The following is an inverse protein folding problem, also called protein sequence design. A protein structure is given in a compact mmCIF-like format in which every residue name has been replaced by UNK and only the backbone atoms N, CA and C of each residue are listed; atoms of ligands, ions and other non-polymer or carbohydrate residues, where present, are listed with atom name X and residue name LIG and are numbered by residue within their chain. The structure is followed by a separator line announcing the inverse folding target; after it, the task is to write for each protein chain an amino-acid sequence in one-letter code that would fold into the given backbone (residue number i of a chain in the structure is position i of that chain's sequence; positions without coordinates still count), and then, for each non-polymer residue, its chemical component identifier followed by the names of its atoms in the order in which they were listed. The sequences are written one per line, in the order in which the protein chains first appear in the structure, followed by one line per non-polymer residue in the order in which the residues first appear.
data_IF_582636256625
#
_entry.id   IF_582636256625
#
_cell.length_a   1.000
_cell.length_b   1.000
_cell.length_c   1.000
_cell.angle_alpha   90.00
_cell.angle_beta   90.00
_cell.angle_gamma   90.00
#
_symmetry.space_group_name_H-M   'P 1'
#
loop_
_entity.id
_entity.type
_entity.pdbx_description
1 polymer ?
#
# COMPACT_ATOMS: atom_id res chain seq x y z
N UNK A 1 4.26 -4.52 15.36
CA UNK A 1 5.09 -5.16 14.09
C UNK A 1 5.95 -4.17 13.40
N UNK A 2 6.73 -4.92 13.00
CA UNK A 2 8.08 -4.56 12.65
C UNK A 2 8.41 -4.39 10.78
N UNK A 3 7.36 -4.42 10.40
CA UNK A 3 7.14 -4.33 8.75
C UNK A 3 7.39 -3.00 8.37
N UNK A 4 7.44 -1.89 8.66
CA UNK A 4 7.44 -0.52 8.35
C UNK A 4 9.05 0.22 8.03
N UNK A 5 9.87 -1.16 8.96
CA UNK A 5 10.83 -0.68 9.38
C UNK A 5 12.02 -1.71 8.62
N UNK A 6 11.74 -2.44 8.01
CA UNK A 6 12.07 -4.35 7.22
C UNK A 6 12.70 -3.49 5.87
N UNK A 7 13.28 -3.40 5.17
CA UNK A 7 13.95 -3.34 4.26
C UNK A 7 13.53 -4.45 3.05
N UNK A 8 13.13 -5.56 3.17
CA UNK A 8 12.71 -6.60 2.22
C UNK A 8 10.97 -6.48 2.34
N UNK A 9 10.55 -5.33 2.35
CA UNK A 9 9.14 -5.01 2.56
C UNK A 9 8.62 -3.29 2.23
N UNK A 10 7.68 -3.86 1.07
CA UNK A 10 7.68 -2.32 0.80
C UNK A 10 5.47 -2.11 1.39
N UNK A 11 5.69 -0.94 2.25
CA UNK A 11 4.03 -0.90 2.45
C UNK A 11 3.71 0.37 1.29
N UNK A 12 2.68 -0.26 0.70
CA UNK A 12 1.56 0.35 -0.31
C UNK A 12 0.26 0.82 0.18
N UNK A 13 -0.15 2.07 0.24
CA UNK A 13 -1.34 2.76 1.09
C UNK A 13 -2.18 3.14 -0.64
N UNK A 14 -3.00 2.50 -0.97
CA UNK A 14 -3.95 2.40 -1.58
C UNK A 14 -5.34 3.70 -1.52
N UNK A 15 -5.28 3.90 -0.22
CA UNK A 15 -6.40 4.94 -0.33
C UNK A 15 -6.75 6.04 -0.91
N UNK A 16 -7.10 6.81 -1.08
CA UNK A 16 -7.66 8.19 -1.62
C UNK A 16 -6.89 9.52 -0.83
N UNK A 17 -6.11 10.14 -1.72
CA UNK A 17 -5.19 10.81 -1.24
C UNK A 17 -6.28 12.03 0.12
N UNK A 18 -6.83 12.01 0.30
CA UNK A 18 -7.97 13.09 0.82
C UNK A 18 -7.83 12.25 1.95
N UNK A 19 -7.91 10.75 1.83
CA UNK A 19 -7.45 9.80 3.18
C UNK A 19 -6.69 10.65 3.90
N UNK A 20 -5.36 10.38 3.12
CA UNK A 20 -4.05 10.53 3.65
C UNK A 20 -3.86 11.87 4.71
N UNK A 21 -4.68 12.96 3.58
CA UNK A 21 -4.52 14.59 4.34
C UNK A 21 -5.16 14.65 5.83
N UNK A 22 -6.27 13.93 5.72
CA UNK A 22 -7.08 13.77 6.84
C UNK A 22 -6.16 12.81 8.24
N UNK A 23 -6.16 11.92 7.81
CA UNK A 23 -5.89 10.93 9.13
C UNK A 23 -4.36 10.93 8.95
N UNK A 24 -3.04 10.92 8.44
CA UNK A 24 -1.63 10.82 7.72
C UNK A 24 -1.70 9.66 7.27
N UNK A 25 -0.58 8.98 7.47
CA UNK A 25 -0.52 7.59 6.73
C UNK A 25 0.73 7.09 7.58
N UNK A 26 1.30 5.62 7.37
CA UNK A 26 2.28 4.46 7.78
C UNK A 26 3.94 5.29 7.30
N UNK A 27 4.86 5.81 8.07
CA UNK A 27 5.94 6.51 7.65
C UNK A 27 6.48 5.62 6.55
N UNK A 28 7.32 6.05 5.32
CA UNK A 28 7.56 5.18 4.63
C UNK A 28 6.97 4.55 3.38
N UNK A 29 5.45 4.32 3.77
CA UNK A 29 4.37 3.71 2.76
C UNK A 29 4.59 4.73 1.46
N UNK A 30 4.52 3.93 -0.01
CA UNK A 30 4.56 4.41 -0.59
C UNK A 30 2.83 4.57 -1.20
N UNK A 31 2.29 5.63 -2.04
CA UNK A 31 0.98 5.82 -1.84
C UNK A 31 1.00 5.12 -3.68
N UNK A 32 -0.31 4.49 -3.29
CA UNK A 32 -0.37 4.18 -4.93
C UNK A 32 -2.43 4.13 -5.15
N UNK A 33 -2.71 5.34 -4.97
CA UNK A 33 -4.24 5.15 -5.33
C UNK A 33 -4.86 4.24 -6.14
N UNK A 34 -6.12 3.15 -5.30
CA UNK A 34 -6.31 1.83 -6.23
C UNK A 34 -6.56 2.03 -7.45
N UNK A 35 -7.23 2.94 -8.14
CA UNK A 35 -7.55 3.37 -9.57
C UNK A 35 -6.02 3.28 -10.08
N UNK A 36 -4.57 3.27 -9.81
CA UNK A 36 -3.68 3.36 -10.71
C UNK A 36 -2.63 1.79 -9.99
N UNK A 37 -3.06 1.15 -9.59
CA UNK A 37 -2.16 0.47 -8.88
C UNK A 37 -1.41 -0.16 -9.83
N UNK A 38 -2.87 -1.41 -10.53
CA UNK A 38 -2.99 -2.57 -11.84
C UNK A 38 -1.69 -1.02 -13.24
N UNK A 39 -1.89 -0.45 -13.35
CA UNK A 39 -1.02 0.34 -14.27
C UNK A 39 0.45 0.44 -13.59
N UNK A 40 0.43 0.94 -12.41
CA UNK A 40 1.63 0.97 -12.08
C UNK A 40 2.92 -0.49 -11.61
N UNK A 41 2.26 -1.56 -11.16
CA UNK A 41 2.88 -2.66 -11.08
C UNK A 41 2.97 -3.53 -12.54
N UNK A 42 2.26 -2.90 -13.57
CA UNK A 42 2.16 -3.65 -14.54
C UNK A 42 3.73 -3.72 -15.61
N UNK A 43 4.80 -4.33 -15.37
CA UNK A 43 6.25 -3.82 -16.21
C UNK A 43 5.65 -3.65 -17.74
N UNK A 44 4.35 -4.40 -18.25
CA UNK A 44 4.18 -3.48 -19.77
C UNK A 44 3.21 -2.23 -19.62
N UNK A 45 3.33 -1.84 -19.00
CA UNK A 45 2.16 -0.61 -18.57
C UNK A 45 2.67 0.46 -19.09
N UNK A 46 2.93 1.83 -19.75
CA UNK A 46 3.53 2.81 -19.98
C UNK A 46 4.01 3.46 -18.78
N UNK A 47 2.69 3.22 -17.55
CA UNK A 47 3.21 3.83 -16.00
C UNK A 47 3.66 3.05 -15.60
N UNK A 48 4.53 2.40 -15.57
CA UNK A 48 4.95 0.87 -14.93
C UNK A 48 6.13 2.16 -13.78
N UNK A 49 6.03 1.99 -12.43
CA UNK A 49 7.17 2.42 -11.57
C UNK A 49 8.01 1.11 -11.35
N UNK A 50 9.25 1.13 -11.19
CA UNK A 50 10.27 0.18 -10.41
C UNK A 50 10.10 0.40 -9.58
N UNK A 51 9.72 1.01 -8.47
CA UNK A 51 9.49 0.61 -7.00
C UNK A 51 8.69 -0.46 -6.55
N UNK A 52 7.69 -0.67 -7.82
CA UNK A 52 7.12 -2.02 -7.74
C UNK A 52 7.90 -3.71 -8.16
N UNK A 53 8.66 -3.21 -8.65
CA UNK A 53 9.75 -4.12 -9.51
C UNK A 53 10.75 -4.88 -8.58
N UNK A 54 10.84 -4.55 -7.03
CA UNK A 54 12.10 -4.38 -6.50
C UNK A 54 12.42 -6.05 -5.93
N UNK A 55 11.17 -6.26 -6.36
CA UNK A 55 11.19 -8.32 -5.40
C UNK A 55 10.62 -7.86 -4.02
N UNK A 56 10.60 -6.88 -3.32
CA UNK A 56 10.26 -6.51 -2.31
C UNK A 56 9.07 -7.64 -1.45
N UNK A 57 8.70 -7.81 -0.77
CA UNK A 57 7.10 -7.99 -0.19
C UNK A 57 6.40 -6.90 -0.37
N UNK A 58 5.14 -6.73 -1.37
CA UNK A 58 4.34 -5.81 -1.27
C UNK A 58 3.02 -6.37 -0.28
N UNK A 59 2.79 -5.21 0.76
CA UNK A 59 1.83 -5.14 1.67
C UNK A 59 0.92 -4.25 1.71
N UNK A 60 -0.12 -4.04 0.96
CA UNK A 60 -1.03 -3.27 0.72
C UNK A 60 -2.09 -2.49 1.92
N UNK A 61 -2.12 -1.50 2.26
CA UNK A 61 -3.69 -1.47 2.74
C UNK A 61 -4.29 -0.03 2.29
N UNK A 62 -5.43 -0.61 2.95
CA UNK A 62 -6.43 0.97 3.41
C UNK A 62 -7.29 1.48 4.45
N UNK A 63 -8.26 1.52 4.69
CA UNK A 63 -8.98 2.24 5.67
C UNK A 63 -9.50 1.15 6.89
N UNK A 64 -9.86 -0.09 6.34
CA UNK A 64 -10.23 -1.19 6.84
C UNK A 64 -9.88 -2.56 6.30
N UNK A 65 -9.10 -2.81 5.33
CA UNK A 65 -9.18 -3.64 4.87
C UNK A 65 -9.91 -4.22 3.49
N UNK A 66 -11.43 -3.84 3.07
CA UNK A 66 -11.82 -4.34 2.44
C UNK A 66 -11.05 -3.84 0.76
N UNK A 67 -11.10 -2.96 0.49
CA UNK A 67 -10.29 -2.49 -1.19
C UNK A 67 -8.92 -2.74 -0.89
N UNK A 68 -7.98 -3.25 0.45
CA UNK A 68 -6.55 -3.85 -0.14
C UNK A 68 -7.17 -5.38 -0.43
N UNK A 69 -7.81 -6.15 0.24
CA UNK A 69 -7.94 -6.98 0.33
C UNK A 69 -8.39 -8.35 -1.51
N UNK A 70 -9.55 -6.66 -1.98
CA UNK A 70 -9.83 -6.87 -3.38
C UNK A 70 -8.14 -6.72 -4.33
N UNK A 71 -7.96 -5.54 -4.05
CA UNK A 71 -6.53 -5.32 -4.54
C UNK A 71 -5.30 -6.11 -4.42
N UNK A 72 -5.32 -6.73 -3.74
CA UNK A 72 -4.55 -8.02 -3.52
C UNK A 72 -4.36 -9.07 -4.28
N UNK A 73 -5.89 -9.44 -4.42
CA UNK A 73 -6.85 -10.02 -5.39
C UNK A 73 -6.49 -10.12 -6.63
N UNK A 74 -6.62 -8.68 -7.32
CA UNK A 74 -6.21 -8.44 -8.40
C UNK A 74 -4.89 -8.67 -8.67
N UNK A 75 -4.37 -8.39 -7.87
CA UNK A 75 -2.25 -8.39 -8.20
C UNK A 75 -2.13 -9.62 -8.32
N UNK A 76 -2.45 -10.35 -7.89
CA UNK A 76 -1.89 -12.11 -7.39
C UNK A 76 -3.08 -12.18 -8.50
N UNK A 77 -3.89 -12.15 -9.56
CA UNK A 77 -4.74 -12.66 -10.52
C UNK A 77 -3.77 -12.48 -12.27
N UNK A 78 -2.88 -10.59 -11.89
CA UNK A 78 -1.79 -10.57 -12.53
C UNK A 78 -0.64 -11.29 -12.80
N UNK A 79 -0.17 -12.19 -11.64
CA UNK A 79 0.84 -13.11 -11.77
C UNK A 79 2.12 -12.41 -10.54
N UNK A 80 1.29 -11.46 -9.75
CA UNK A 80 2.09 -10.65 -8.78
C UNK A 80 2.25 -11.98 -7.59
N UNK A 81 3.08 -12.64 -6.95
CA UNK A 81 3.65 -13.69 -5.90
C UNK A 81 3.63 -13.09 -4.83
N UNK A 82 4.26 -11.88 -4.11
CA UNK A 82 4.92 -11.36 -3.28
C UNK A 82 3.90 -10.79 -2.74
N UNK A 83 3.07 -10.40 -2.89
CA UNK A 83 1.63 -9.29 -2.50
C UNK A 83 0.97 -9.97 -1.23
N UNK A 84 0.53 -9.02 -0.17
CA UNK A 84 -0.71 -9.33 1.08
C UNK A 84 -0.93 -8.39 1.28
N UNK A 85 -2.03 -7.70 1.56
CA UNK A 85 -2.19 -7.11 2.86
C UNK A 85 -2.24 -6.94 4.35
N UNK A 86 -2.94 -5.67 4.74
CA UNK A 86 -2.85 -5.28 6.34
C UNK A 86 -4.82 -5.81 6.42
N UNK A 87 -5.23 -7.13 7.09
CA UNK A 87 -6.25 -7.23 7.14
C UNK A 87 -7.28 -6.05 7.65
N UNK A 88 -6.67 -5.39 9.09
CA UNK A 88 -7.49 -4.57 10.10
C UNK A 88 -7.51 -2.50 9.26
N UNK A 89 -6.24 -3.10 8.30
CA UNK A 89 -6.06 -1.46 7.37
C UNK A 89 -5.10 -1.02 8.43
N UNK A 90 -5.58 0.64 8.13
CA UNK A 90 -4.89 1.91 8.73
C UNK A 90 -5.30 1.75 10.07
N UNK A 91 -6.80 1.93 10.12
CA UNK A 91 -7.39 1.85 11.69
C UNK A 91 -6.73 1.05 12.49
N UNK A 92 -6.65 -0.46 11.87
CA UNK A 92 -6.14 -1.54 12.81
C UNK A 92 -4.07 -1.38 13.28
N UNK A 93 -3.89 -0.97 12.17
CA UNK A 93 -2.50 -0.30 12.69
C UNK A 93 -2.36 1.10 13.78
N UNK A 94 -3.24 2.20 13.65
CA UNK A 94 -2.97 2.49 14.48
C UNK A 94 -3.67 2.19 15.99
N UNK A 95 -4.35 1.28 15.95
CA UNK A 95 -5.54 0.91 17.30
C UNK A 95 -4.12 -0.19 17.74
N UNK A 96 -3.31 -0.68 17.12
CA UNK A 96 -2.34 -1.19 17.74
C UNK A 96 -1.25 -0.36 18.12
N UNK A 97 -1.23 0.97 18.06
CA UNK A 97 -0.37 2.14 18.07
C UNK A 97 0.82 1.91 16.91
N UNK A 98 0.80 1.47 16.20
CA UNK A 98 1.74 1.78 14.90
C UNK A 98 2.00 3.06 14.98
N UNK A 99 2.68 3.13 14.15
CA UNK A 99 3.85 4.82 13.91
C UNK A 99 2.89 5.03 12.82
N UNK A 100 2.38 6.68 12.64
CA UNK A 100 1.79 7.18 11.59
C UNK A 100 2.92 8.78 11.34
N UNK A 101 2.54 9.87 10.16
CA UNK A 101 3.03 10.32 10.47
C UNK A 101 1.85 11.69 9.10
N UNK A 102 1.95 12.45 8.94
CA UNK A 102 1.09 13.16 8.76
C UNK A 102 1.44 13.57 7.38
N UNK A 103 0.51 14.09 7.01
CA UNK A 103 0.68 14.58 5.01
C UNK A 103 0.15 15.63 4.75
N UNK A 104 0.98 16.47 4.28
CA UNK A 104 0.18 18.02 4.04
C UNK A 104 -0.21 18.26 3.11
N UNK A 105 -0.94 18.67 2.35
CA UNK A 105 -1.49 19.37 1.21
C UNK A 105 -1.12 20.67 0.63
N UNK A 106 -0.46 19.89 -0.43
CA UNK A 106 0.27 20.85 -0.92
C UNK A 106 -0.76 21.74 -2.54
#
# INVERSE_FOLDING_TARGET
MKIASDDDVTIIDIRDIRELYREGKIPGAVHAPRGMLEFWFDPESPYHKPVFATGNRMVLHCASGWRSALAAQALQNMGVENVCHIDTGFKGWKDANGATEAVEKK
#
